data_IF_098908067913
#
_entry.id   IF_098908067913
#
_cell.length_a   1.000
_cell.length_b   1.000
_cell.length_c   1.000
_cell.angle_alpha   90.00
_cell.angle_beta   90.00
_cell.angle_gamma   90.00
#
_symmetry.space_group_name_H-M   'P 1'
#
loop_
_entity.id
_entity.type
_entity.pdbx_description
1 polymer ?
#
# COMPACT_ATOMS: atom_id res chain seq x y z
N UNK A 1 28.78 8.16 7.17
CA UNK A 1 28.16 6.86 7.16
C UNK A 1 27.74 6.12 7.79
N UNK A 2 26.37 7.14 9.19
CA UNK A 2 25.69 6.67 10.04
C UNK A 2 25.05 5.45 10.25
N UNK A 3 25.43 4.10 10.86
CA UNK A 3 24.87 3.73 11.26
C UNK A 3 23.36 3.53 11.57
N UNK A 4 22.30 2.71 10.86
CA UNK A 4 20.98 2.30 11.21
C UNK A 4 21.47 1.80 12.24
N UNK A 5 20.81 2.55 13.58
CA UNK A 5 20.58 1.31 14.46
C UNK A 5 19.59 0.26 14.40
N UNK A 6 19.60 -0.53 14.95
CA UNK A 6 18.83 -2.20 14.80
C UNK A 6 17.37 -1.86 15.40
N UNK A 7 16.63 -1.04 14.82
CA UNK A 7 15.11 -1.24 14.73
C UNK A 7 15.00 -2.30 15.06
N UNK A 8 14.18 -3.10 16.18
CA UNK A 8 13.74 -3.89 16.59
C UNK A 8 12.22 -3.98 15.69
N UNK A 9 12.09 -4.91 14.72
CA UNK A 9 10.86 -5.65 14.03
C UNK A 9 9.85 -5.19 15.40
N UNK A 10 8.92 -4.34 15.36
CA UNK A 10 7.53 -4.33 15.76
C UNK A 10 6.77 -5.25 15.91
N UNK A 11 6.71 -6.37 17.39
CA UNK A 11 5.91 -7.02 17.90
C UNK A 11 4.44 -7.26 17.96
N UNK A 12 3.97 -5.79 17.81
CA UNK A 12 2.47 -5.41 17.72
C UNK A 12 2.62 -4.62 16.86
N UNK A 13 1.41 -4.36 15.96
CA UNK A 13 0.93 -2.75 15.42
C UNK A 13 -0.07 -2.59 14.99
N UNK A 14 -0.61 -2.01 15.48
CA UNK A 14 -2.16 -1.10 14.92
C UNK A 14 -2.78 -1.27 13.69
N UNK A 15 -1.99 -2.10 12.76
CA UNK A 15 -2.76 -1.67 10.99
C UNK A 15 -1.72 -2.91 10.76
N UNK A 16 -2.16 -3.86 9.80
CA UNK A 16 -0.77 -4.68 9.45
C UNK A 16 -1.10 -4.63 7.84
N UNK A 17 -0.53 -4.40 6.75
CA UNK A 17 -1.20 -4.45 5.48
C UNK A 17 -0.19 -5.42 4.59
N UNK A 18 -1.17 -6.82 4.27
CA UNK A 18 -0.23 -7.70 3.60
C UNK A 18 -0.15 -7.35 1.97
N UNK A 19 1.06 -7.47 1.54
CA UNK A 19 1.10 -6.85 -0.13
C UNK A 19 1.61 -5.63 -0.03
N UNK A 20 2.65 -6.25 -1.26
CA UNK A 20 3.48 -4.16 -1.39
C UNK A 20 2.77 -4.07 -2.69
N UNK A 21 1.55 -4.31 -3.51
CA UNK A 21 1.74 -3.80 -4.45
C UNK A 21 1.01 -2.38 -4.22
N UNK A 22 0.85 -1.43 -5.26
CA UNK A 22 -0.15 -0.32 -5.75
C UNK A 22 -0.73 0.15 -4.48
N UNK A 23 -1.85 -0.71 -4.23
CA UNK A 23 -3.06 -0.77 -3.25
C UNK A 23 -2.88 -0.68 -2.01
N UNK A 24 -1.48 -1.52 -1.41
CA UNK A 24 -1.04 -1.40 -0.43
C UNK A 24 -0.32 -0.85 0.45
N UNK A 25 0.64 -0.35 -0.96
CA UNK A 25 1.68 0.94 -0.68
C UNK A 25 0.86 2.53 -0.49
N UNK A 26 -0.49 2.36 -1.30
CA UNK A 26 -1.41 3.77 -1.27
C UNK A 26 -1.94 3.99 0.48
N UNK A 27 -2.26 2.26 0.73
CA UNK A 27 -3.18 2.60 1.84
C UNK A 27 -1.82 2.84 3.17
N UNK A 28 -0.53 2.14 3.39
CA UNK A 28 0.14 2.65 4.16
C UNK A 28 0.54 4.14 4.07
N UNK A 29 1.03 4.36 2.98
CA UNK A 29 0.96 5.97 2.55
C UNK A 29 0.13 7.07 3.00
N UNK A 30 -1.27 7.13 3.06
CA UNK A 30 -2.18 7.46 3.29
C UNK A 30 -2.38 7.34 4.69
N UNK A 31 -2.63 6.57 5.45
CA UNK A 31 -2.37 6.06 7.04
C UNK A 31 -1.29 7.11 7.44
N UNK A 32 0.25 7.25 6.87
CA UNK A 32 1.26 7.34 7.71
C UNK A 32 0.81 9.35 7.52
N UNK A 33 0.10 9.34 6.07
CA UNK A 33 0.21 11.12 6.00
C UNK A 33 -1.14 11.31 6.87
N UNK A 34 -1.82 10.43 7.52
CA UNK A 34 -2.55 10.81 8.43
C UNK A 34 -2.24 10.53 9.82
N UNK A 35 -1.41 10.54 9.90
CA UNK A 35 -0.31 10.71 11.38
C UNK A 35 -0.75 9.30 12.02
N UNK A 36 -0.83 8.28 11.29
CA UNK A 36 -0.70 7.21 11.94
C UNK A 36 0.85 6.39 11.92
N UNK A 37 1.45 6.06 12.91
CA UNK A 37 2.62 5.99 13.11
C UNK A 37 3.17 4.65 13.72
N UNK A 38 2.37 3.55 13.71
CA UNK A 38 2.05 1.75 14.39
C UNK A 38 1.39 1.29 12.82
N UNK A 39 1.76 1.14 11.96
CA UNK A 39 1.32 0.69 11.02
C UNK A 39 2.48 -0.05 10.28
N UNK A 40 2.42 -1.35 10.20
CA UNK A 40 3.42 -2.70 9.13
C UNK A 40 3.03 -2.48 7.76
N UNK A 41 3.60 -3.12 6.96
CA UNK A 41 3.34 -3.55 5.55
C UNK A 41 4.70 -4.54 5.58
N UNK A 42 3.61 -5.65 4.86
CA UNK A 42 4.65 -7.13 4.52
C UNK A 42 4.38 -7.11 3.35
N UNK A 43 5.55 -7.59 2.56
CA UNK A 43 5.56 -8.21 1.63
C UNK A 43 6.50 -8.98 1.15
N UNK A 44 6.01 -10.26 0.27
CA UNK A 44 6.39 -11.50 0.48
C UNK A 44 7.70 -11.77 0.12
N UNK A 45 7.88 -11.10 -1.38
CA UNK A 45 9.50 -10.64 -2.28
C UNK A 45 9.93 -9.17 -2.20
N UNK A 46 9.95 -8.45 -3.38
CA UNK A 46 9.91 -7.12 -3.26
C UNK A 46 8.81 -6.38 -3.80
N UNK A 47 8.84 -4.69 -3.51
CA UNK A 47 7.52 -3.75 -3.95
C UNK A 47 6.87 -3.99 -5.20
N UNK A 48 5.73 -4.01 -5.51
CA UNK A 48 5.39 -4.58 -6.65
C UNK A 48 5.21 -5.50 -7.70
N UNK A 49 6.21 -6.75 -6.76
CA UNK A 49 5.97 -7.78 -7.53
C UNK A 49 5.28 -8.86 -8.14
N UNK A 50 3.54 -8.29 -7.07
CA UNK A 50 2.93 -9.12 -8.28
C UNK A 50 1.62 -8.16 -9.09
N UNK A 51 0.70 -8.23 -8.95
CA UNK A 51 -0.08 -7.52 -10.56
C UNK A 51 0.25 -6.30 -11.37
N UNK A 52 1.01 -5.45 -10.14
CA UNK A 52 1.70 -3.85 -10.43
C UNK A 52 2.85 -3.52 -11.38
N UNK A 53 3.93 -4.64 -11.24
CA UNK A 53 4.90 -4.19 -12.19
C UNK A 53 4.49 -4.37 -13.45
N UNK A 54 3.27 -5.22 -14.57
CA UNK A 54 3.32 -5.60 -15.49
C UNK A 54 1.96 -4.63 -15.50
N UNK A 55 1.18 -4.09 -14.84
CA UNK A 55 0.48 -3.26 -15.10
C UNK A 55 0.75 -2.28 -16.14
N UNK A 56 -0.50 -1.58 -17.52
CA UNK A 56 -0.11 -0.76 -17.92
C UNK A 56 -0.34 0.60 -17.94
N UNK A 57 -1.04 0.75 -16.53
CA UNK A 57 -0.62 1.63 -16.27
C UNK A 57 -2.04 2.80 -16.93
N UNK A 58 -2.96 2.47 -17.32
CA UNK A 58 -4.32 2.70 -17.51
C UNK A 58 -5.25 3.16 -16.37
N UNK A 59 -5.46 4.60 -16.51
CA UNK A 59 -6.14 5.10 -15.34
C UNK A 59 -7.30 5.57 -15.87
N UNK A 60 -8.23 5.04 -16.67
CA UNK A 60 -9.18 5.87 -17.05
C UNK A 60 -10.29 6.31 -15.76
N UNK A 61 -10.77 7.69 -15.58
CA UNK A 61 -12.03 8.37 -15.25
C UNK A 61 -13.09 7.97 -15.24
N UNK A 62 -13.35 6.36 -15.36
CA UNK A 62 -14.90 5.75 -14.86
C UNK A 62 -14.68 5.45 -14.11
N UNK A 63 -16.42 5.82 -13.18
CA UNK A 63 -16.56 5.94 -11.84
C UNK A 63 -16.10 7.09 -11.27
N UNK A 64 -16.27 8.08 -11.17
CA UNK A 64 -16.87 8.68 -9.70
C UNK A 64 -18.07 9.02 -9.53
N UNK A 65 -19.01 7.88 -10.00
CA UNK A 65 -20.25 8.10 -10.18
C UNK A 65 -20.87 6.54 -9.51
N UNK A 66 -21.48 6.00 -8.78
CA UNK A 66 -21.93 4.81 -8.27
C UNK A 66 -23.07 4.48 -9.32
N UNK A 67 -23.58 5.22 -10.17
CA UNK A 67 -24.73 4.99 -11.41
C UNK A 67 -24.31 3.99 -12.29
N UNK A 68 -22.63 4.95 -13.00
CA UNK A 68 -22.21 4.77 -13.69
C UNK A 68 -21.47 3.22 -13.66
N UNK A 69 -21.08 2.96 -12.50
CA UNK A 69 -20.45 1.53 -12.13
C UNK A 69 -22.25 0.25 -12.32
N UNK A 70 -22.99 0.62 -12.16
CA UNK A 70 -24.10 -0.42 -12.03
C UNK A 70 -25.33 -0.88 -13.48
N UNK A 71 -24.55 0.03 -14.34
CA UNK A 71 -24.98 0.06 -16.09
C UNK A 71 -24.17 -1.36 -16.70
N UNK A 72 -23.15 -1.77 -15.91
CA UNK A 72 -22.58 -3.23 -16.59
C UNK A 72 -23.21 -3.90 -16.49
#
# INVERSE_FOLDING_TARGET
>A
MSESGNQAFPTQARVVIIGGGAVGTSSLYHLAKAGWTDCVLVEKNELTAGSTWHAAGNVPTFSASWSIMNMQ
#
